data_IF_173944014180
#
_entry.id   IF_173944014180
#
_cell.length_a   1.000
_cell.length_b   1.000
_cell.length_c   1.000
_cell.angle_alpha   90.00
_cell.angle_beta   90.00
_cell.angle_gamma   90.00
#
_symmetry.space_group_name_H-M   'P 1'
#
loop_
_entity.id
_entity.type
_entity.pdbx_description
1 polymer ?
#
# COMPACT_ATOMS: atom_id res chain seq x y z
N UNK A 1 -6.87 -14.22 12.91
CA UNK A 1 -7.17 -13.87 11.41
C UNK A 1 -8.01 -12.32 11.59
N UNK A 2 -7.06 -11.48 11.03
CA UNK A 2 -7.14 -9.62 11.46
C UNK A 2 -8.45 -9.33 10.69
N UNK A 3 -9.51 -9.21 10.90
CA UNK A 3 -10.55 -8.46 10.03
C UNK A 3 -9.80 -6.90 10.19
N UNK A 4 -9.49 -6.49 9.18
CA UNK A 4 -9.29 -5.39 8.38
C UNK A 4 -10.28 -4.35 7.71
N UNK A 5 -11.45 -5.01 7.80
CA UNK A 5 -12.60 -4.33 6.68
C UNK A 5 -12.91 -3.10 7.43
N UNK A 6 -12.89 -2.95 8.71
CA UNK A 6 -13.33 -2.21 9.71
C UNK A 6 -12.31 -0.77 9.03
N UNK A 7 -11.06 -0.91 8.58
CA UNK A 7 -10.35 0.31 8.04
C UNK A 7 -11.32 0.75 6.39
N UNK A 8 -11.54 0.20 6.23
CA UNK A 8 -12.06 0.73 5.13
C UNK A 8 -13.17 2.03 5.24
N UNK A 9 -14.07 2.54 6.65
CA UNK A 9 -14.16 3.51 7.01
C UNK A 9 -13.43 4.84 6.33
N UNK A 10 -12.18 5.11 6.88
CA UNK A 10 -11.09 5.84 6.17
C UNK A 10 -11.22 6.56 4.61
N UNK A 11 -11.99 5.19 3.86
CA UNK A 11 -12.07 5.95 2.92
C UNK A 11 -13.48 6.29 2.34
N UNK A 12 -13.73 7.49 1.88
CA UNK A 12 -15.30 7.42 1.76
C UNK A 12 -15.78 7.11 0.20
N UNK A 13 -14.75 6.64 -0.69
CA UNK A 13 -14.87 5.66 -1.47
C UNK A 13 -13.94 4.24 -2.39
N UNK A 14 -14.62 3.06 -1.47
CA UNK A 14 -13.95 1.79 -2.01
C UNK A 14 -14.03 1.27 -2.86
N UNK A 15 -13.13 0.95 -3.65
CA UNK A 15 -13.63 0.18 -4.71
C UNK A 15 -14.04 0.56 -5.83
N UNK A 16 -14.00 1.93 -6.06
CA UNK A 16 -14.57 3.05 -6.81
C UNK A 16 -13.99 4.21 -7.76
N UNK A 17 -13.51 4.06 -8.82
CA UNK A 17 -12.97 5.12 -9.56
C UNK A 17 -13.11 6.60 -8.71
N UNK A 18 -12.44 7.73 -8.54
CA UNK A 18 -12.90 9.27 -8.55
C UNK A 18 -11.94 9.67 -9.85
N UNK A 19 -12.19 10.16 -10.32
CA UNK A 19 -11.86 11.16 -11.22
C UNK A 19 -12.08 12.73 -10.85
N UNK A 20 -11.11 13.05 -11.22
CA UNK A 20 -10.46 15.05 -11.20
C UNK A 20 -9.38 15.05 -11.87
N UNK A 21 -10.01 15.83 -12.76
CA UNK A 21 -9.30 16.41 -14.08
C UNK A 21 -9.21 15.23 -15.21
N UNK A 22 -7.51 15.40 -15.25
CA UNK A 22 -7.11 14.25 -16.02
C UNK A 22 -6.37 13.09 -14.98
N UNK A 23 -6.90 13.05 -13.85
CA UNK A 23 -6.55 11.70 -12.92
C UNK A 23 -7.67 11.38 -12.47
N UNK A 24 -7.58 9.86 -12.59
CA UNK A 24 -8.17 8.73 -11.86
C UNK A 24 -7.62 8.13 -10.41
N UNK A 25 -8.25 8.52 -9.41
CA UNK A 25 -7.73 7.86 -8.36
C UNK A 25 -8.57 6.18 -7.74
N UNK A 26 -7.98 5.42 -7.45
CA UNK A 26 -8.81 4.23 -7.14
C UNK A 26 -8.11 3.35 -5.62
N UNK A 27 -8.69 3.32 -4.61
CA UNK A 27 -8.08 2.58 -3.46
C UNK A 27 -9.38 1.34 -3.64
N UNK A 28 -8.12 0.19 -3.47
CA UNK A 28 -9.09 -0.71 -3.75
C UNK A 28 -9.09 -1.58 -2.35
N UNK A 29 -9.91 -2.12 -1.64
CA UNK A 29 -10.16 -3.23 -0.55
C UNK A 29 -10.05 -4.22 -1.01
N UNK A 30 -9.11 -5.50 -0.72
CA UNK A 30 -9.33 -7.60 -0.93
C UNK A 30 -9.28 -7.61 0.39
N UNK A 31 -10.01 -8.61 0.62
CA UNK A 31 -9.56 -9.66 1.89
C UNK A 31 -9.57 -11.09 1.06
N UNK A 32 -8.03 -11.67 0.93
CA UNK A 32 -7.97 -13.44 0.64
C UNK A 32 -8.60 -14.07 2.35
N UNK A 33 -8.20 -15.23 1.90
CA UNK A 33 -8.11 -16.41 2.79
C UNK A 33 -7.52 -15.60 4.43
N UNK A 34 -5.98 -15.77 4.35
CA UNK A 34 -5.17 -15.55 5.04
C UNK A 34 -4.59 -14.31 5.06
N UNK A 35 -4.65 -13.22 3.67
CA UNK A 35 -4.07 -12.08 3.68
C UNK A 35 -5.18 -10.78 3.37
N UNK A 36 -4.44 -9.57 2.90
CA UNK A 36 -5.27 -8.71 2.98
C UNK A 36 -4.40 -7.74 2.14
N UNK A 37 -5.16 -6.69 0.98
CA UNK A 37 -4.66 -5.67 0.22
C UNK A 37 -5.17 -4.40 0.18
N UNK A 38 -4.20 -3.20 -0.07
CA UNK A 38 -4.60 -2.48 0.30
C UNK A 38 -3.85 -1.94 -1.41
N UNK A 39 -4.55 -1.41 -2.30
CA UNK A 39 -3.72 -0.83 -3.71
C UNK A 39 -4.45 0.26 -3.76
N UNK A 40 -3.54 1.83 -3.21
CA UNK A 40 -3.53 3.18 -4.12
C UNK A 40 -3.41 3.03 -5.90
N UNK A 41 -3.85 3.28 -6.59
CA UNK A 41 -3.83 3.42 -8.24
C UNK A 41 -4.39 4.65 -8.50
N UNK A 42 -3.55 5.70 -9.45
CA UNK A 42 -3.56 6.57 -9.40
C UNK A 42 -2.95 6.50 -11.58
N UNK A 43 -4.39 7.24 -11.92
CA UNK A 43 -4.04 7.29 -13.41
C UNK A 43 -4.05 8.24 -14.19
N UNK A 44 -3.37 9.14 -14.95
CA UNK A 44 -3.15 9.72 -15.51
C UNK A 44 -4.06 9.83 -16.90
N UNK A 45 -5.26 10.34 -17.44
CA UNK A 45 -5.84 9.42 -18.58
C UNK A 45 -5.30 10.13 -19.60
N UNK A 46 -4.76 11.11 -19.66
CA UNK A 46 -4.54 11.54 -21.45
C UNK A 46 -2.93 10.67 -21.90
N UNK A 47 -2.43 10.53 -20.78
CA UNK A 47 -0.77 9.49 -21.18
C UNK A 47 -1.15 8.88 -21.10
N UNK A 48 -1.85 7.75 -20.16
CA UNK A 48 -2.02 6.40 -20.06
C UNK A 48 -1.27 6.09 -18.55
N UNK A 49 -0.52 6.71 -18.18
CA UNK A 49 0.65 7.05 -16.67
C UNK A 49 -0.12 6.41 -15.72
N UNK A 50 0.22 5.44 -15.24
CA UNK A 50 0.13 4.78 -13.74
C UNK A 50 1.00 4.58 -12.73
N UNK A 51 0.44 5.15 -11.41
CA UNK A 51 0.83 4.91 -10.43
C UNK A 51 0.24 3.88 -9.75
N UNK A 52 0.70 2.60 -8.96
CA UNK A 52 0.21 1.20 -8.12
C UNK A 52 1.06 1.45 -7.24
N UNK A 53 0.31 1.85 -6.06
CA UNK A 53 0.85 0.86 -4.74
C UNK A 53 0.60 -0.21 -4.22
N UNK A 54 0.48 -1.08 -4.22
CA UNK A 54 0.04 -2.38 -3.28
C UNK A 54 0.54 -2.78 -2.00
N UNK A 55 0.15 -2.55 -0.89
CA UNK A 55 0.21 -3.04 0.58
C UNK A 55 -0.79 -4.44 0.72
N UNK A 56 -0.31 -5.45 0.74
CA UNK A 56 0.09 -6.93 1.19
C UNK A 56 0.14 -7.21 2.62
N UNK A 57 -0.63 -7.47 3.49
CA UNK A 57 -0.63 -8.02 4.89
C UNK A 57 -1.21 -9.32 5.00
N UNK A 58 -0.65 -10.17 6.29
CA UNK A 58 -1.12 -11.48 6.23
C UNK A 58 -0.34 -12.69 6.37
N UNK A 59 -0.58 -13.56 6.54
CA UNK A 59 0.12 -14.75 6.83
C UNK A 59 -0.28 -15.86 5.62
N UNK A 60 0.02 -15.45 4.55
CA UNK A 60 -0.19 -15.83 2.73
C UNK A 60 1.01 -16.74 2.39
N UNK A 61 -0.08 -18.11 2.06
CA UNK A 61 0.86 -18.97 1.35
C UNK A 61 0.60 -18.43 -0.36
N UNK A 62 1.58 -17.23 -0.53
CA UNK A 62 1.39 -16.85 -2.33
C UNK A 62 1.89 -18.13 -2.81
N UNK A 63 0.83 -18.11 -4.24
CA UNK A 63 0.89 -18.98 -5.18
C UNK A 63 2.53 -18.95 -5.08
N UNK A 64 2.40 -20.69 -5.14
CA UNK A 64 4.09 -21.29 -5.92
C UNK A 64 5.02 -20.39 -6.53
N UNK A 65 5.58 -19.52 -6.26
CA UNK A 65 6.60 -18.86 -6.86
C UNK A 65 7.75 -19.99 -7.10
N UNK A 66 7.57 -19.59 -8.20
CA UNK A 66 9.33 -20.73 -8.70
C UNK A 66 10.55 -20.70 -8.21
N UNK A 67 10.60 -19.53 -7.55
CA UNK A 67 11.86 -19.37 -6.81
C UNK A 67 11.54 -18.08 -5.51
N UNK A 68 10.87 -19.04 -4.30
CA UNK A 68 10.50 -18.30 -3.04
C UNK A 68 11.93 -18.32 -2.34
N UNK A 69 12.14 -17.07 -2.40
CA UNK A 69 13.57 -17.12 -1.60
C UNK A 69 13.25 -16.31 0.25
N UNK A 70 11.59 -16.71 0.33
CA UNK A 70 11.37 -15.56 1.67
C UNK A 70 10.39 -16.90 2.18
N UNK A 71 10.19 -16.62 3.53
CA UNK A 71 9.09 -17.53 4.86
C UNK A 71 7.65 -17.17 4.30
N UNK A 72 7.15 -17.94 3.40
CA UNK A 72 5.82 -17.66 3.35
C UNK A 72 4.35 -18.19 4.71
N UNK A 73 5.11 -18.80 5.51
CA UNK A 73 4.17 -19.16 6.54
C UNK A 73 4.38 -18.85 7.71
N UNK A 74 5.20 -17.11 7.56
CA UNK A 74 5.23 -16.18 8.32
C UNK A 74 4.74 -15.34 8.09
N UNK A 75 4.06 -14.21 9.08
CA UNK A 75 3.78 -12.75 8.58
C UNK A 75 4.25 -12.00 7.61
N UNK A 76 3.92 -10.97 6.81
CA UNK A 76 4.61 -10.00 5.65
C UNK A 76 3.85 -9.24 5.65
N UNK A 77 4.64 -8.02 5.19
CA UNK A 77 4.12 -6.47 4.27
C UNK A 77 4.98 -7.40 3.01
N UNK A 78 3.98 -6.88 1.97
CA UNK A 78 4.32 -6.74 0.48
C UNK A 78 4.06 -5.19 0.24
N UNK A 79 4.89 -4.30 -0.52
CA UNK A 79 4.53 -3.09 -1.16
C UNK A 79 5.58 -3.05 -2.31
N UNK A 80 4.23 -3.45 -3.21
CA UNK A 80 4.36 -3.47 -4.79
C UNK A 80 4.35 -1.82 -5.02
N UNK A 81 5.17 -1.72 -5.74
CA UNK A 81 5.39 -0.28 -6.61
C UNK A 81 5.23 -0.54 -8.26
N UNK A 82 4.61 0.03 -8.78
CA UNK A 82 4.47 -0.36 -10.13
C UNK A 82 3.89 1.46 -10.89
N UNK A 83 4.92 1.53 -11.80
CA UNK A 83 5.19 2.67 -12.19
C UNK A 83 5.50 2.47 -13.58
N UNK A 84 4.37 2.91 -14.56
CA UNK A 84 4.21 3.17 -15.76
C UNK A 84 3.94 4.27 -16.89
N UNK A 85 5.04 4.46 -16.98
CA UNK A 85 5.41 5.58 -17.98
C UNK A 85 6.15 5.08 -19.39
N UNK A 86 6.91 6.20 -20.08
CA UNK A 86 7.45 5.76 -21.65
C UNK A 86 8.20 4.58 -20.81
N UNK A 87 8.98 3.81 -19.74
CA UNK A 87 9.44 3.02 -19.07
C UNK A 87 9.13 2.38 -17.89
N UNK A 88 8.80 1.42 -18.00
CA UNK A 88 7.34 0.82 -16.93
C UNK A 88 8.55 0.00 -15.68
N UNK A 89 8.60 0.63 -14.71
CA UNK A 89 9.42 0.16 -13.18
C UNK A 89 8.48 -0.68 -12.63
N UNK A 90 8.96 -1.57 -12.26
CA UNK A 90 8.09 -2.75 -10.88
C UNK A 90 8.90 -2.72 -10.02
N UNK A 91 8.75 -2.35 -8.70
CA UNK A 91 9.82 -2.57 -7.62
C UNK A 91 8.48 -3.63 -6.21
N UNK A 92 8.88 -5.05 -5.84
CA UNK A 92 7.99 -5.44 -5.19
C UNK A 92 9.15 -5.45 -3.64
N UNK A 93 8.49 -4.85 -2.57
CA UNK A 93 8.97 -5.21 -1.38
C UNK A 93 8.85 -5.76 -0.55
N UNK A 94 9.59 -6.90 -0.11
CA UNK A 94 8.95 -7.95 0.89
C UNK A 94 9.56 -8.02 2.36
N UNK A 95 8.83 -7.89 3.13
CA UNK A 95 8.94 -7.79 4.88
C UNK A 95 8.57 -8.85 5.55
N UNK A 96 9.06 -9.69 5.91
CA UNK A 96 9.24 -10.72 6.82
C UNK A 96 9.06 -10.60 8.59
N UNK A 97 7.86 -10.60 9.16
CA UNK A 97 7.73 -10.37 10.67
C UNK A 97 7.89 -11.53 11.37
N UNK A 98 9.19 -12.15 11.76
CA UNK A 98 9.44 -13.27 12.48
C UNK A 98 8.69 -13.50 13.68
N UNK A 99 8.46 -12.46 15.20
CA UNK A 99 7.43 -12.64 15.73
C UNK A 99 6.47 -11.43 16.33
N UNK A 100 5.97 -11.20 14.97
CA UNK A 100 4.51 -10.39 14.83
C UNK A 100 3.02 -11.26 15.27
N UNK A 101 2.71 -10.59 16.47
CA UNK A 101 0.81 -11.37 16.89
C UNK A 101 0.24 -10.72 15.85
N UNK A 102 -1.14 -11.41 15.84
CA UNK A 102 -2.69 -10.73 15.16
C UNK A 102 -2.48 -9.30 15.33
N UNK A 103 -2.22 -8.60 16.67
CA UNK A 103 -2.53 -7.28 16.50
C UNK A 103 -1.56 -6.17 16.36
N UNK A 104 -0.37 -6.96 16.12
CA UNK A 104 0.42 -5.86 15.86
C UNK A 104 0.41 -5.88 14.33
N UNK A 105 0.36 -6.34 13.92
CA UNK A 105 0.35 -6.44 12.33
C UNK A 105 -1.22 -5.98 11.81
N UNK A 106 -2.39 -5.65 12.75
CA UNK A 106 -3.40 -5.16 12.89
C UNK A 106 -2.37 -3.40 12.81
N UNK A 107 -1.72 -3.01 13.72
CA UNK A 107 -1.58 -1.80 14.04
C UNK A 107 -0.32 -1.35 12.98
N UNK A 108 0.41 -1.78 12.42
CA UNK A 108 0.96 -2.35 10.73
C UNK A 108 -0.07 -1.50 9.89
N UNK A 109 -1.17 -2.31 9.66
CA UNK A 109 -2.01 -2.22 8.87
C UNK A 109 -3.02 -0.04 8.84
N UNK A 110 -2.85 -0.15 10.51
CA UNK A 110 -3.08 1.03 10.61
C UNK A 110 -2.13 2.12 10.25
N UNK A 111 -1.31 1.99 10.39
CA UNK A 111 0.33 2.65 10.26
C UNK A 111 -0.01 2.50 9.21
N UNK A 112 -0.24 2.19 7.44
CA UNK A 112 -0.17 2.21 6.36
C UNK A 112 -1.37 2.78 6.00
N UNK A 113 -2.72 2.63 6.12
CA UNK A 113 -3.24 4.44 6.13
C UNK A 113 -2.83 5.69 5.88
N UNK A 114 -2.35 5.73 7.29
CA UNK A 114 -1.50 7.15 7.67
C UNK A 114 -0.29 7.03 6.61
N UNK A 115 0.61 6.67 6.24
CA UNK A 115 1.66 6.57 4.66
C UNK A 115 0.57 6.59 3.60
N UNK A 116 -0.26 5.89 3.10
CA UNK A 116 -1.22 5.70 2.46
C UNK A 116 -1.58 7.64 1.75
N UNK A 117 -2.14 8.22 3.23
CA UNK A 117 -2.97 9.42 3.33
C UNK A 117 -1.53 10.61 2.72
N UNK A 118 -0.51 10.69 3.50
CA UNK A 118 0.99 11.46 3.24
C UNK A 118 1.70 11.28 1.56
N UNK A 119 1.36 10.12 0.85
CA UNK A 119 1.05 9.76 -0.57
C UNK A 119 0.18 10.20 -1.27
N UNK A 120 -1.16 10.28 -0.68
CA UNK A 120 -2.01 11.27 -1.47
C UNK A 120 -1.58 12.92 -1.61
N UNK A 121 -1.36 12.90 -0.36
CA UNK A 121 -0.88 14.86 -0.06
C UNK A 121 0.22 14.88 -0.90
N UNK A 122 1.18 14.35 -1.03
CA UNK A 122 2.05 14.31 -1.66
C UNK A 122 2.55 14.18 -3.03
N UNK A 123 1.52 13.83 -3.83
CA UNK A 123 0.88 13.91 -4.60
C UNK A 123 -0.13 14.52 -5.63
N UNK A 124 -0.98 15.11 -4.63
CA UNK A 124 -1.42 16.02 -4.63
C UNK A 124 -0.99 17.74 -4.64
N UNK A 125 0.21 17.84 -3.69
CA UNK A 125 1.03 18.97 -3.83
C UNK A 125 2.36 18.44 -5.24
N UNK A 126 2.84 17.75 -5.58
CA UNK A 126 3.79 17.74 -6.40
C UNK A 126 2.99 18.15 -7.80
N UNK A 127 1.67 17.29 -8.06
CA UNK A 127 1.07 17.34 -9.30
C UNK A 127 -0.12 18.67 -9.23
N UNK A 128 0.27 19.55 -8.02
CA UNK A 128 -0.48 20.91 -8.03
C UNK A 128 -2.34 20.99 -8.22
N UNK A 129 -2.54 19.89 -7.58
CA UNK A 129 -4.13 19.92 -7.45
C UNK A 129 -4.94 19.88 -7.01
N UNK A 130 -5.99 20.09 -7.10
CA UNK A 130 -6.68 21.08 -6.06
C UNK A 130 -7.35 20.22 -4.41
N UNK A 131 -6.55 20.79 -3.52
CA UNK A 131 -6.52 20.45 -2.61
C UNK A 131 -7.38 19.45 -1.65
N UNK A 132 -8.62 20.34 -2.01
CA UNK A 132 -10.24 19.80 -1.82
C UNK A 132 -10.31 18.21 -2.08
N UNK A 133 -9.54 17.79 -3.14
CA UNK A 133 -9.86 16.26 -4.08
C UNK A 133 -9.41 15.58 -2.95
N UNK A 134 -8.25 15.82 -1.58
CA UNK A 134 -8.21 14.92 -0.67
C UNK A 134 -9.31 14.29 0.15
N UNK A 135 -10.17 14.88 0.43
CA UNK A 135 -11.36 14.65 1.26
C UNK A 135 -12.25 14.21 0.95
N UNK A 136 -11.84 13.90 -0.71
CA UNK A 136 -12.83 12.61 -1.38
C UNK A 136 -12.20 11.25 -1.66
N UNK A 137 -10.76 11.33 -1.30
CA UNK A 137 -10.05 10.01 -1.25
C UNK A 137 -9.79 9.48 0.06
N UNK A 138 -9.86 10.21 1.13
CA UNK A 138 -9.54 9.94 2.09
C UNK A 138 -10.02 10.76 3.27
N UNK A 139 -10.46 10.12 4.97
CA UNK A 139 -11.07 11.02 5.95
C UNK A 139 -9.70 11.33 6.32
N UNK A 140 -8.81 12.26 6.25
CA UNK A 140 -7.83 13.24 6.37
C UNK A 140 -7.52 13.48 7.64
N UNK A 141 -8.74 14.06 8.20
CA UNK A 141 -8.67 14.34 9.29
C UNK A 141 -9.19 13.34 10.71
N UNK A 142 -9.51 12.32 10.25
CA UNK A 142 -9.97 11.26 11.07
C UNK A 142 -8.44 10.04 11.16
N UNK A 143 -7.93 9.76 10.20
CA UNK A 143 -7.12 9.43 9.77
C UNK A 143 -5.44 10.03 10.83
N UNK A 144 -5.41 11.73 10.57
CA UNK A 144 -4.55 12.15 11.74
C UNK A 144 -4.65 12.35 13.00
N UNK A 145 -6.01 11.82 13.61
CA UNK A 145 -6.68 11.72 15.07
C UNK A 145 -6.23 10.70 15.46
N UNK A 146 -6.88 9.50 14.74
CA UNK A 146 -7.16 8.24 15.69
C UNK A 146 -5.76 6.99 15.18
N UNK A 147 -5.35 7.84 13.85
CA UNK A 147 -4.55 6.00 13.61
C UNK A 147 -2.40 7.03 12.94
N UNK A 148 -2.52 8.23 13.42
CA UNK A 148 -1.30 8.88 13.57
C UNK A 148 -0.35 8.14 14.52
N UNK A 149 -0.84 7.92 15.80
CA UNK A 149 0.18 7.31 16.56
C UNK A 149 0.34 5.57 16.36
N UNK A 150 0.01 5.06 15.05
CA UNK A 150 0.43 4.04 15.10
C UNK A 150 1.65 3.96 13.52
N UNK A 151 1.88 4.93 13.23
CA UNK A 151 3.16 5.09 11.91
C UNK A 151 4.29 4.90 12.41
N UNK A 152 4.33 5.02 13.70
CA UNK A 152 6.07 5.03 14.25
C UNK A 152 6.29 3.38 14.41
N UNK A 153 5.49 2.92 15.02
CA UNK A 153 5.69 1.41 15.04
C UNK A 153 5.69 0.73 13.56
N UNK A 154 4.98 1.11 12.98
CA UNK A 154 5.46 0.56 11.34
C UNK A 154 6.69 1.00 10.70
N UNK A 155 6.91 2.16 10.84
CA UNK A 155 8.48 2.28 10.43
C UNK A 155 9.57 1.77 11.39
N UNK A 156 9.33 1.67 12.48
CA UNK A 156 10.56 0.67 13.55
C UNK A 156 10.37 -0.30 12.68
N UNK A 157 9.37 -1.33 12.26
CA UNK A 157 9.11 -2.62 12.14
C UNK A 157 10.07 -2.77 10.79
N UNK A 158 9.55 -2.01 9.60
CA UNK A 158 10.41 -2.42 8.36
C UNK A 158 11.71 -1.28 8.64
N UNK A 159 12.46 -0.81 9.33
CA UNK A 159 13.68 -0.41 9.83
C UNK A 159 14.22 -1.90 10.16
N UNK A 160 13.73 -2.77 11.16
CA UNK A 160 14.41 -3.78 12.31
C UNK A 160 14.26 -5.01 10.59
N UNK A 161 13.58 -5.08 9.77
CA UNK A 161 13.39 -5.75 8.88
C UNK A 161 14.28 -5.38 7.87
N UNK A 162 14.87 -4.40 7.55
CA UNK A 162 15.79 -4.12 6.68
C UNK A 162 17.22 -3.75 7.27
N UNK A 163 17.57 -3.74 8.65
CA UNK A 163 18.85 -3.63 9.21
C UNK A 163 19.04 -5.72 9.52
N UNK A 164 18.00 -6.57 9.64
CA UNK A 164 18.01 -7.71 9.88
C UNK A 164 18.10 -8.64 8.75
N UNK A 165 18.05 -7.99 7.46
CA UNK A 165 18.33 -8.69 6.37
C UNK A 165 16.86 -10.01 5.84
N UNK A 166 15.61 -9.36 6.42
CA UNK A 166 14.41 -9.76 6.85
C UNK A 166 13.71 -8.93 5.31
N UNK A 167 14.61 -8.59 4.77
CA UNK A 167 13.72 -7.45 3.69
C UNK A 167 14.54 -8.03 2.31
N UNK A 168 13.53 -8.06 1.41
CA UNK A 168 13.42 -8.40 -0.27
C UNK A 168 13.46 -7.75 -0.76
N UNK A 169 14.36 -7.30 -2.06
CA UNK A 169 13.69 -6.29 -2.98
C UNK A 169 13.86 -6.93 -4.32
N UNK A 170 12.37 -7.06 -5.01
CA UNK A 170 12.70 -7.65 -6.47
C UNK A 170 12.29 -6.42 -7.04
N UNK A 171 13.01 -6.13 -8.24
CA UNK A 171 13.03 -4.71 -8.98
C UNK A 171 12.82 -5.52 -10.26
N UNK A 172 11.49 -5.25 -11.64
CA UNK A 172 11.22 -5.59 -12.69
C UNK A 172 11.68 -4.14 -13.67
N UNK A 173 12.19 -4.79 -14.62
CA UNK A 173 12.25 -3.66 -15.88
C UNK A 173 11.40 -3.82 -16.88
N UNK A 174 10.22 -3.28 -17.33
CA UNK A 174 9.74 -3.92 -18.37
C UNK A 174 9.59 -2.87 -19.79
N UNK A 175 10.11 -3.19 -20.81
CA UNK A 175 9.98 -2.63 -22.06
C UNK A 175 8.20 -2.49 -22.66
N UNK A 176 7.75 -1.68 -22.38
CA UNK A 176 6.60 -1.70 -23.02
C UNK A 176 6.84 -1.52 -24.38
N UNK A 177 6.53 -2.65 -24.87
CA UNK A 177 6.64 -2.75 -26.48
C UNK A 177 5.21 -2.42 -26.88
#
# INVERSE_FOLDING_TARGET
MIDISTLEQYFPQVNKPLIFGEYTFTILFRQEEDTFLINLKIKQRDTKKSHLIGFRFGIGKDKKQKDASHETDKPHSEIDIYKREKESFSATVYFTFHDSEDKTIFEYAKGTIVLIDKIIKQFIKNEKLDAIIIKKIIYDEAVLDELAQFEPALIDALYDCYKNSNLIVREGNNRVV
#
